data_IF_766657771702
#
_entry.id   IF_766657771702
#
_cell.length_a   1.000
_cell.length_b   1.000
_cell.length_c   1.000
_cell.angle_alpha   90.00
_cell.angle_beta   90.00
_cell.angle_gamma   90.00
#
_symmetry.space_group_name_H-M   'P 1'
#
loop_
_entity.id
_entity.type
_entity.pdbx_description
1 polymer ?
#
# COMPACT_ATOMS: atom_id res chain seq x y z
N UNK A 1 5.25 -73.08 1.53
CA UNK A 1 4.94 -72.20 0.15
C UNK A 1 5.17 -70.39 1.07
N UNK A 2 5.94 -70.17 1.16
CA UNK A 2 6.14 -68.51 2.08
C UNK A 2 5.08 -67.83 2.03
N UNK A 3 4.66 -67.37 3.63
CA UNK A 3 3.94 -65.79 4.00
C UNK A 3 3.92 -65.09 3.82
N UNK A 4 3.51 -64.24 3.32
CA UNK A 4 3.48 -63.06 2.83
C UNK A 4 2.45 -62.24 3.63
N UNK A 5 2.53 -61.76 4.34
CA UNK A 5 0.81 -61.26 5.05
C UNK A 5 1.05 -59.70 5.67
N UNK A 6 1.26 -58.70 4.61
CA UNK A 6 1.68 -57.66 4.41
C UNK A 6 1.00 -56.85 6.37
N UNK A 7 1.82 -55.97 7.01
CA UNK A 7 1.52 -54.97 7.72
C UNK A 7 1.78 -53.52 7.00
N UNK A 8 0.15 -53.30 7.09
CA UNK A 8 -0.19 -52.01 6.46
C UNK A 8 -1.38 -51.57 6.87
N UNK A 9 -1.39 -51.11 8.44
CA UNK A 9 -2.44 -50.68 9.21
C UNK A 9 -2.00 -49.68 9.96
N UNK A 10 -1.40 -48.12 9.68
CA UNK A 10 -1.12 -46.91 10.59
C UNK A 10 -1.45 -45.77 9.52
N UNK A 11 -2.65 -45.48 9.12
CA UNK A 11 -2.90 -44.36 8.51
C UNK A 11 -2.99 -43.32 9.54
N UNK A 12 -2.14 -42.28 9.73
CA UNK A 12 -2.75 -41.30 10.31
C UNK A 12 -2.99 -40.34 9.99
N UNK A 13 -4.38 -39.76 10.49
CA UNK A 13 -5.26 -39.23 10.18
C UNK A 13 -4.31 -37.20 10.76
N UNK A 14 -2.83 -37.56 10.31
CA UNK A 14 -2.46 -36.04 10.47
C UNK A 14 -3.15 -34.72 9.23
N UNK A 15 -3.97 -33.65 10.17
CA UNK A 15 -3.25 -32.39 9.89
C UNK A 15 -4.77 -31.68 8.52
N UNK A 16 -6.12 -31.44 9.00
CA UNK A 16 -6.65 -30.65 8.75
C UNK A 16 -7.13 -29.73 10.04
N UNK A 17 -5.93 -29.06 10.23
CA UNK A 17 -6.04 -28.10 10.53
C UNK A 17 -6.66 -26.60 10.07
N UNK A 18 -7.78 -26.46 9.24
CA UNK A 18 -8.37 -25.13 8.31
C UNK A 18 -7.69 -23.89 9.16
N UNK A 19 -6.57 -23.29 8.52
CA UNK A 19 -6.38 -22.01 9.21
C UNK A 19 -7.71 -20.86 9.07
N UNK A 20 -7.84 -21.04 9.77
CA UNK A 20 -8.93 -19.92 10.31
C UNK A 20 -8.32 -18.44 9.95
N UNK A 21 -9.28 -17.81 8.87
CA UNK A 21 -8.55 -16.52 8.20
C UNK A 21 -8.67 -16.00 9.73
N UNK A 22 -7.85 -15.42 10.75
CA UNK A 22 -7.91 -14.52 11.73
C UNK A 22 -9.01 -13.60 11.30
N UNK A 23 -9.82 -13.20 12.04
CA UNK A 23 -10.89 -12.26 11.87
C UNK A 23 -10.43 -10.90 12.49
N UNK A 24 -9.68 -10.20 12.12
CA UNK A 24 -8.86 -9.02 12.10
C UNK A 24 -9.71 -7.86 11.50
N UNK A 25 -10.00 -6.46 12.76
CA UNK A 25 -10.93 -5.89 12.97
C UNK A 25 -10.28 -5.26 11.41
N UNK A 26 -11.66 -4.31 10.65
CA UNK A 26 -11.08 -3.63 9.55
C UNK A 26 -10.17 -2.63 9.44
N UNK A 27 -8.88 -2.32 8.60
CA UNK A 27 -8.15 -1.33 9.21
C UNK A 27 -9.02 0.03 8.45
N UNK A 28 -9.20 1.36 9.47
CA UNK A 28 -10.02 2.37 8.92
C UNK A 28 -9.61 3.30 7.75
N UNK A 29 -8.73 3.17 6.65
CA UNK A 29 -8.19 3.42 5.50
C UNK A 29 -8.41 2.31 4.32
N UNK A 30 -8.68 0.65 5.06
CA UNK A 30 -9.11 -0.37 3.80
C UNK A 30 -9.81 0.24 2.68
N UNK A 31 -10.38 1.23 2.54
CA UNK A 31 -11.06 1.90 1.48
C UNK A 31 -10.05 2.38 -0.22
N UNK A 32 -8.43 3.05 0.63
CA UNK A 32 -7.28 3.43 -0.43
C UNK A 32 -6.78 2.17 -0.58
N UNK A 33 -6.79 0.66 -0.51
CA UNK A 33 -6.00 -0.33 -0.32
C UNK A 33 -5.99 -0.23 -1.80
N UNK A 34 -4.72 -1.07 -2.58
CA UNK A 34 -4.32 -0.72 -3.98
C UNK A 34 -3.35 -0.21 -4.39
N UNK A 35 -3.59 0.01 -6.01
CA UNK A 35 -2.60 0.59 -6.68
C UNK A 35 -2.81 1.72 -6.99
N UNK A 36 -2.67 3.22 -7.04
CA UNK A 36 -3.03 4.13 -7.67
C UNK A 36 -2.05 4.76 -8.42
N UNK A 37 -2.61 5.55 -9.85
CA UNK A 37 -1.48 6.32 -10.44
C UNK A 37 -1.73 7.70 -10.46
N UNK A 38 -0.96 8.78 -11.39
CA UNK A 38 -1.33 10.16 -11.42
C UNK A 38 -0.49 10.85 -10.59
N UNK A 39 -0.82 11.69 -9.85
CA UNK A 39 -0.09 12.45 -8.63
C UNK A 39 0.78 13.59 -9.52
N UNK A 40 1.76 13.19 -10.14
CA UNK A 40 2.75 13.98 -10.88
C UNK A 40 2.04 14.95 -12.21
N UNK A 41 1.43 13.44 -12.57
CA UNK A 41 0.83 14.46 -14.02
C UNK A 41 -1.15 13.58 -13.65
N UNK A 42 -1.60 14.04 -14.56
CA UNK A 42 -3.04 12.93 -14.66
C UNK A 42 -3.20 12.07 -14.99
N UNK A 43 -3.55 10.74 -14.36
CA UNK A 43 -3.39 10.00 -14.84
C UNK A 43 -4.07 9.20 -16.53
N UNK A 44 -3.43 8.83 -17.12
CA UNK A 44 -3.78 8.39 -18.55
C UNK A 44 -4.20 7.10 -18.85
N UNK A 45 -3.91 6.17 -18.17
CA UNK A 45 -4.67 5.08 -18.22
C UNK A 45 -4.87 4.66 -16.97
N UNK A 46 -5.80 3.74 -16.59
CA UNK A 46 -6.39 3.27 -15.48
C UNK A 46 -6.98 1.91 -15.16
N UNK A 47 -6.55 1.07 -16.78
CA UNK A 47 -7.24 0.13 -16.88
C UNK A 47 -6.14 -1.32 -17.45
N UNK A 48 -5.48 -0.24 -17.98
CA UNK A 48 -3.83 -1.68 -18.74
C UNK A 48 -3.12 -1.53 -17.36
N UNK A 49 -2.91 -3.02 -18.06
CA UNK A 49 -1.45 -3.64 -17.67
C UNK A 49 0.05 -2.38 -16.55
N UNK A 50 0.41 -1.34 -17.41
CA UNK A 50 1.23 -0.29 -17.02
C UNK A 50 0.62 0.70 -16.13
N UNK A 51 -0.56 0.09 -15.47
CA UNK A 51 -1.06 1.09 -14.26
C UNK A 51 -0.63 0.38 -12.97
N UNK A 52 -1.15 -1.25 -13.09
CA UNK A 52 -0.75 -1.95 -12.06
C UNK A 52 0.95 -2.54 -11.78
N UNK A 53 1.75 -2.39 -13.46
CA UNK A 53 2.92 -2.49 -13.42
C UNK A 53 4.10 -1.30 -12.72
N UNK A 54 3.84 -0.13 -12.98
CA UNK A 54 4.03 0.90 -12.18
C UNK A 54 3.11 2.08 -11.54
N UNK A 55 2.76 2.06 -10.66
CA UNK A 55 1.34 2.84 -10.30
C UNK A 55 2.28 3.20 -9.27
N UNK A 56 2.41 4.96 -8.94
CA UNK A 56 2.44 6.07 -8.56
C UNK A 56 2.41 5.71 -7.05
N UNK A 57 1.26 5.25 -6.52
CA UNK A 57 1.26 4.98 -4.69
C UNK A 57 0.25 3.82 -4.38
N UNK A 58 0.84 2.72 -4.01
CA UNK A 58 -0.09 1.76 -3.16
C UNK A 58 0.00 1.92 -1.82
N UNK A 59 -1.28 1.86 -1.63
CA UNK A 59 -1.50 1.69 0.02
C UNK A 59 -1.97 -0.31 0.10
N UNK A 60 -1.37 -0.10 1.64
CA UNK A 60 -1.60 -1.51 2.09
C UNK A 60 -2.41 -1.10 3.28
N UNK A 61 -2.61 -2.52 4.19
CA UNK A 61 -2.91 -2.33 5.78
C UNK A 61 -1.46 -1.58 6.71
N UNK A 62 -0.11 -2.04 6.36
CA UNK A 62 0.39 -1.56 7.88
C UNK A 62 1.35 -0.09 6.51
N UNK A 63 1.80 -0.33 5.24
CA UNK A 63 2.40 0.62 4.87
C UNK A 63 2.21 0.86 3.28
N UNK A 64 2.53 2.45 3.05
CA UNK A 64 2.40 3.28 1.80
C UNK A 64 3.94 3.52 1.06
N UNK A 65 3.54 2.99 -0.04
CA UNK A 65 4.84 2.77 -1.13
C UNK A 65 4.56 3.72 -2.33
N UNK A 66 5.46 4.79 -2.57
CA UNK A 66 5.38 5.49 -3.40
C UNK A 66 6.59 5.88 -4.66
N UNK A 67 6.55 5.76 -5.86
CA UNK A 67 7.88 6.26 -6.39
C UNK A 67 8.08 7.67 -6.66
N UNK A 68 8.66 8.62 -7.16
CA UNK A 68 8.92 9.56 -7.37
C UNK A 68 9.34 9.83 -8.46
N UNK A 69 9.41 10.71 -9.35
CA UNK A 69 9.38 11.24 -10.79
C UNK A 69 10.84 10.92 -11.31
N UNK A 70 11.78 11.00 -10.41
CA UNK A 70 13.27 10.77 -10.38
C UNK A 70 13.64 9.81 -9.97
N UNK A 71 12.90 8.93 -9.36
CA UNK A 71 13.08 8.05 -8.17
C UNK A 71 12.61 6.43 -8.84
N UNK A 72 12.62 5.43 -9.38
CA UNK A 72 11.91 3.92 -10.05
C UNK A 72 11.87 3.51 -8.97
N UNK A 73 12.31 3.64 -7.76
CA UNK A 73 11.80 2.76 -6.40
C UNK A 73 10.85 3.17 -5.48
N UNK A 74 10.35 2.18 -5.19
CA UNK A 74 9.33 2.26 -4.24
C UNK A 74 9.85 2.72 -2.78
N UNK A 75 9.64 3.86 -2.29
CA UNK A 75 9.90 4.52 -1.02
C UNK A 75 8.70 3.93 0.19
N UNK A 76 9.15 3.15 0.63
CA UNK A 76 8.33 2.54 2.00
C UNK A 76 8.14 3.36 2.93
N UNK A 77 7.13 3.68 3.45
CA UNK A 77 6.50 3.97 5.21
C UNK A 77 5.76 3.22 5.62
N UNK A 78 5.77 2.84 6.84
CA UNK A 78 5.24 2.18 7.40
C UNK A 78 4.51 3.18 8.42
N UNK A 79 3.58 2.58 8.73
CA UNK A 79 2.55 3.56 9.29
C UNK A 79 2.50 3.25 10.57
N UNK A 80 2.38 4.11 10.99
CA UNK A 80 1.88 3.98 12.55
C UNK A 80 0.71 4.07 12.84
N UNK A 81 -0.08 5.25 12.87
CA UNK A 81 -1.31 5.76 13.16
C UNK A 81 -2.00 5.97 12.09
N UNK A 82 -3.41 5.43 11.83
CA UNK A 82 -4.36 6.49 10.51
C UNK A 82 -5.68 6.78 11.12
N UNK A 83 -5.81 7.99 11.50
CA UNK A 83 -7.36 8.39 11.59
C UNK A 83 -7.99 8.33 10.01
N UNK A 84 -9.97 8.74 10.06
CA UNK A 84 -10.05 8.54 9.14
C UNK A 84 -11.24 9.30 9.18
N UNK A 85 -11.81 10.66 8.90
CA UNK A 85 -12.93 11.49 9.10
C UNK A 85 -13.56 11.61 7.38
N UNK A 86 -14.95 11.23 7.42
CA UNK A 86 -15.77 11.47 6.34
C UNK A 86 -14.88 11.13 4.92
N UNK A 87 -14.50 11.65 3.91
CA UNK A 87 -13.89 11.60 2.80
C UNK A 87 -12.28 11.90 3.08
N UNK A 88 -11.57 11.48 4.52
CA UNK A 88 -10.10 12.33 4.52
C UNK A 88 -9.75 11.00 5.37
N UNK A 89 -8.42 10.70 4.78
CA UNK A 89 -7.39 9.96 5.66
C UNK A 89 -6.18 10.19 6.24
N UNK A 90 -5.73 10.86 7.54
CA UNK A 90 -4.41 11.08 7.83
C UNK A 90 -3.83 10.36 8.68
N UNK A 91 -2.38 10.03 8.06
CA UNK A 91 -1.38 8.92 8.67
C UNK A 91 -0.45 9.56 9.16
N UNK A 92 0.09 9.28 9.99
CA UNK A 92 1.38 9.24 10.27
C UNK A 92 2.75 7.82 10.49
N UNK A 93 3.39 8.25 9.99
CA UNK A 93 4.61 7.32 9.60
C UNK A 93 5.86 6.73 10.92
N UNK A 94 5.98 5.75 11.04
CA UNK A 94 7.29 6.00 11.95
C UNK A 94 8.20 6.60 11.73
N UNK A 95 8.73 7.71 12.22
CA UNK A 95 10.02 8.20 11.39
C UNK A 95 11.31 7.43 11.09
N UNK A 96 11.90 7.78 10.28
CA UNK A 96 13.25 6.92 9.85
C UNK A 96 14.02 7.90 11.32
N UNK A 97 14.26 6.05 11.52
CA UNK A 97 15.55 6.53 12.26
C UNK A 97 17.02 7.60 11.31
N UNK A 98 17.44 8.28 12.00
CA UNK A 98 18.78 8.94 11.22
C UNK A 98 20.08 7.89 11.39
N UNK A 99 19.92 7.01 10.23
CA UNK A 99 21.14 6.53 10.70
C UNK A 99 22.42 7.24 9.96
N UNK A 100 23.62 6.68 10.80
CA UNK A 100 24.80 7.00 10.81
C UNK A 100 25.19 8.69 10.35
N UNK A 101 26.72 8.50 9.79
CA UNK A 101 27.48 9.64 9.62
C UNK A 101 26.94 10.83 8.02
N UNK A 102 25.76 9.99 7.39
CA UNK A 102 24.65 10.40 6.16
C UNK A 102 23.85 10.88 6.71
N UNK A 103 23.13 11.79 7.90
CA UNK A 103 22.23 12.12 8.49
C UNK A 103 21.30 12.61 7.31
N UNK A 104 21.29 13.01 5.81
CA UNK A 104 20.36 13.79 5.14
C UNK A 104 19.76 12.94 4.50
N UNK A 105 17.97 12.55 5.23
CA UNK A 105 17.19 11.57 4.40
C UNK A 105 17.41 12.33 2.73
N UNK A 106 16.87 11.54 1.66
CA UNK A 106 17.09 12.45 0.78
C UNK A 106 14.95 12.86 0.41
N UNK A 107 15.45 13.95 -0.46
CA UNK A 107 14.35 14.80 -0.11
C UNK A 107 13.25 14.38 -0.52
N UNK A 108 12.94 13.13 -1.45
CA UNK A 108 11.78 12.23 -1.38
C UNK A 108 11.72 11.77 0.11
N UNK A 109 11.82 11.52 0.84
CA UNK A 109 12.14 10.17 1.62
C UNK A 109 10.49 10.26 2.24
N UNK A 110 9.96 11.26 1.95
CA UNK A 110 8.55 11.44 2.46
C UNK A 110 7.59 12.26 1.35
N UNK A 111 6.40 12.13 1.47
CA UNK A 111 5.53 12.37 0.32
C UNK A 111 5.41 13.83 -0.18
N UNK A 112 6.55 14.65 0.18
CA UNK A 112 6.68 16.06 -0.70
C UNK A 112 5.03 16.79 0.09
N UNK A 113 4.21 16.50 0.83
CA UNK A 113 3.04 17.39 1.42
C UNK A 113 3.85 18.27 2.32
N UNK A 114 2.51 19.26 2.86
CA UNK A 114 3.42 20.02 4.16
C UNK A 114 3.49 19.41 5.44
N UNK A 115 3.16 18.32 5.61
CA UNK A 115 3.01 17.49 7.22
C UNK A 115 4.58 17.10 7.16
N UNK A 116 5.87 17.80 6.22
CA UNK A 116 6.85 16.86 6.47
C UNK A 116 7.05 15.36 6.36
N UNK A 117 7.90 15.07 6.23
CA UNK A 117 8.22 13.61 5.62
C UNK A 117 7.14 12.44 6.64
N UNK A 118 6.59 12.51 7.40
CA UNK A 118 6.17 11.72 8.40
C UNK A 118 4.42 11.57 8.45
N UNK A 119 4.16 12.68 7.67
CA UNK A 119 2.45 12.35 7.67
C UNK A 119 1.98 12.42 6.29
N UNK A 120 0.71 12.05 5.86
CA UNK A 120 0.19 12.08 4.69
C UNK A 120 -1.18 12.45 5.06
N UNK A 121 -1.83 13.12 4.19
CA UNK A 121 -3.33 13.35 4.15
C UNK A 121 -3.74 13.52 2.90
N UNK A 122 -4.66 12.11 2.35
CA UNK A 122 -5.65 11.55 1.72
C UNK A 122 -6.61 12.26 1.53
N UNK A 123 -7.26 12.61 0.51
CA UNK A 123 -9.11 13.19 0.38
C UNK A 123 -9.63 12.60 -0.55
N UNK A 124 -10.25 12.05 -0.50
CA UNK A 124 -10.93 11.11 -1.58
C UNK A 124 -12.51 11.64 -2.40
N UNK A 125 -12.00 12.21 -3.71
CA UNK A 125 -12.85 12.76 -4.64
C UNK A 125 -13.82 12.49 -4.99
N UNK A 126 -13.70 11.09 -5.43
CA UNK A 126 -14.58 9.94 -5.89
C UNK A 126 -14.50 8.61 -5.60
N UNK A 127 -15.16 7.51 -5.82
CA UNK A 127 -14.78 6.08 -5.74
C UNK A 127 -13.96 5.73 -5.97
N UNK A 128 -12.80 6.10 -7.09
CA UNK A 128 -12.32 5.66 -7.46
C UNK A 128 -10.85 6.82 -7.87
N UNK A 129 -10.64 7.93 -7.07
CA UNK A 129 -10.12 9.05 -6.99
C UNK A 129 -9.64 9.59 -6.06
N UNK A 130 -8.50 10.05 -5.39
CA UNK A 130 -8.10 11.06 -4.87
C UNK A 130 -7.39 12.11 -4.71
N UNK A 131 -7.14 12.91 -3.85
CA UNK A 131 -6.16 13.82 -3.96
C UNK A 131 -5.00 13.77 -2.87
N UNK A 132 -3.92 14.31 -2.76
CA UNK A 132 -3.11 14.79 -2.17
C UNK A 132 -2.83 16.40 -1.64
N UNK A 133 -3.93 16.87 -0.75
CA UNK A 133 -3.90 18.41 -0.60
C UNK A 133 -2.95 19.21 -0.10
N UNK A 134 -2.48 20.47 -1.61
CA UNK A 134 -1.37 20.94 -1.31
C UNK A 134 0.23 19.99 -1.58
N UNK A 135 -0.02 19.32 -1.67
CA UNK A 135 1.20 18.16 -1.89
C UNK A 135 2.09 19.15 -3.04
N UNK A 136 2.84 19.20 -2.75
CA UNK A 136 3.82 19.85 -4.54
C UNK A 136 4.29 18.77 -4.96
N UNK A 137 4.43 17.62 -4.45
CA UNK A 137 4.99 16.76 -5.08
C UNK A 137 4.02 15.58 -6.00
N UNK A 138 2.91 15.85 -6.02
CA UNK A 138 1.95 15.13 -6.44
C UNK A 138 0.53 16.25 -6.61
N UNK A 139 0.42 17.31 -7.26
CA UNK A 139 -0.25 18.15 -7.48
C UNK A 139 -1.72 17.92 -8.08
N UNK A 140 -1.07 16.89 -8.78
CA UNK A 140 -2.71 16.38 -9.80
C UNK A 140 -3.67 15.21 -8.95
N UNK A 141 -4.59 14.80 -9.42
CA UNK A 141 -5.61 14.06 -8.57
C UNK A 141 -4.72 12.17 -8.69
N UNK A 142 -4.72 11.13 -7.85
CA UNK A 142 -4.50 10.11 -8.34
C UNK A 142 -6.02 8.86 -8.32
N UNK A 143 -5.85 8.26 -9.33
CA UNK A 143 -6.56 7.24 -9.94
C UNK A 143 -6.63 5.85 -9.93
N UNK A 144 -7.61 4.87 -9.24
CA UNK A 144 -7.23 3.50 -9.31
C UNK A 144 -6.55 2.44 -10.26
N UNK A 145 -5.84 1.74 -10.03
CA UNK A 145 -5.43 1.46 -11.12
C UNK A 145 -6.96 -0.10 -11.49
N UNK A 146 -7.65 -0.25 -12.26
CA UNK A 146 -8.27 -1.35 -12.23
C UNK A 146 -9.39 -0.49 -12.79
N UNK A 147 -9.66 0.62 -12.51
CA UNK A 147 -11.07 1.39 -12.51
C UNK A 147 -11.57 1.82 -13.96
N UNK A 148 -12.29 1.69 -14.38
CA UNK A 148 -12.48 2.56 -15.40
C UNK A 148 -12.61 4.01 -15.99
N UNK A 149 -11.69 3.97 -16.93
CA UNK A 149 -11.80 5.67 -17.73
C UNK A 149 -12.78 6.28 -17.79
N UNK A 150 -13.50 6.99 -16.90
CA UNK A 150 -14.22 8.25 -17.16
C UNK A 150 -13.52 9.35 -17.25
#
# INVERSE_FOLDING_TARGET
MRRLARCLLLAAPLLAAGASAQDRPPAPHEWLFGSWTGGIFPPADTEGARCLGQPTVIFTRDVVMRTALLDPSYRQRLIETVATREDTASFRFTPAAPGGMASRLPADFGFGCPGGPDELIVQRVGPDEITFPNCREMPSPLRRCGAPNR
#
